data_IF_628023111345
#
_entry.id   IF_628023111345
#
_cell.length_a   1.000
_cell.length_b   1.000
_cell.length_c   1.000
_cell.angle_alpha   90.00
_cell.angle_beta   90.00
_cell.angle_gamma   90.00
#
_symmetry.space_group_name_H-M   'P 1'
#
loop_
_entity.id
_entity.type
_entity.pdbx_description
1 polymer ?
#
# COMPACT_ATOMS: atom_id res chain seq x y z
N UNK A 1 20.01 8.80 -0.57
CA UNK A 1 19.68 6.82 0.22
C UNK A 1 19.82 6.75 -1.00
N UNK A 2 20.53 5.42 -0.90
CA UNK A 2 20.82 4.13 -2.31
C UNK A 2 19.53 3.44 -1.67
N UNK A 3 19.20 2.62 -3.29
CA UNK A 3 17.65 1.97 -3.75
C UNK A 3 17.67 0.55 -2.46
N UNK A 4 19.05 0.15 -2.14
CA UNK A 4 18.89 -0.75 -0.81
C UNK A 4 18.48 0.00 0.41
N UNK A 5 19.29 1.11 0.47
CA UNK A 5 19.01 1.54 2.06
C UNK A 5 17.42 1.65 1.97
N UNK A 6 16.82 1.94 0.97
CA UNK A 6 15.30 2.71 0.47
C UNK A 6 14.73 1.25 1.27
N UNK A 7 14.57 0.03 0.62
CA UNK A 7 14.24 -1.21 0.59
C UNK A 7 14.38 -1.75 2.16
N UNK A 8 15.56 -1.66 2.76
CA UNK A 8 15.69 -2.17 4.11
C UNK A 8 15.15 -1.50 5.09
N UNK A 9 15.22 0.12 4.80
CA UNK A 9 14.11 0.70 5.97
C UNK A 9 13.00 0.59 5.86
N UNK A 10 12.31 0.50 4.47
CA UNK A 10 10.93 0.23 4.30
C UNK A 10 10.47 -1.58 5.14
N UNK A 11 11.14 -2.49 4.76
CA UNK A 11 11.12 -3.63 5.17
C UNK A 11 11.21 -3.86 6.66
N UNK A 12 11.68 -2.54 7.42
CA UNK A 12 12.41 -2.64 9.15
C UNK A 12 10.89 -1.41 9.39
N UNK A 13 10.14 -0.47 8.78
CA UNK A 13 9.01 0.17 9.33
C UNK A 13 7.43 -0.94 8.87
N UNK A 14 7.25 -1.24 8.03
CA UNK A 14 6.47 -2.49 7.67
C UNK A 14 6.30 -3.07 8.29
N UNK A 15 7.51 -4.37 8.82
CA UNK A 15 7.88 -5.39 9.58
C UNK A 15 6.54 -5.35 10.61
N UNK A 16 6.20 -4.93 11.99
CA UNK A 16 5.12 -4.38 12.57
C UNK A 16 4.04 -4.58 12.07
N UNK A 17 3.40 -3.96 11.23
CA UNK A 17 2.29 -3.38 10.99
C UNK A 17 1.52 -5.32 10.05
N UNK A 18 2.98 -5.95 9.56
CA UNK A 18 2.35 -7.30 8.44
C UNK A 18 1.58 -8.23 8.80
N UNK A 19 0.88 -8.31 8.81
CA UNK A 19 -0.08 -9.28 9.69
C UNK A 19 -0.15 -10.63 7.66
N UNK A 20 0.40 -11.72 8.60
CA UNK A 20 1.01 -12.79 7.69
C UNK A 20 0.19 -14.02 8.03
N UNK A 21 -0.69 -13.71 9.01
CA UNK A 21 -1.73 -15.27 9.71
C UNK A 21 -2.64 -13.93 10.24
N UNK A 22 -4.17 -13.90 9.20
CA UNK A 22 -5.05 -13.93 9.97
C UNK A 22 -5.71 -14.75 10.76
N UNK A 23 -5.46 -15.84 11.12
CA UNK A 23 -6.13 -16.88 12.02
C UNK A 23 -6.15 -16.37 13.67
N UNK A 24 -4.70 -15.56 14.23
CA UNK A 24 -4.55 -14.71 15.06
C UNK A 24 -4.89 -13.21 15.07
N UNK A 25 -5.20 -13.04 14.59
CA UNK A 25 -5.73 -11.52 14.09
C UNK A 25 -6.16 -10.84 14.91
N UNK A 26 -6.63 -9.95 16.04
CA UNK A 26 -7.64 -9.68 16.52
C UNK A 26 -7.36 -8.00 16.43
N UNK A 27 -8.19 -7.14 15.92
CA UNK A 27 -8.13 -5.79 15.43
C UNK A 27 -8.19 -4.49 17.17
N UNK A 28 -8.64 -5.48 18.04
CA UNK A 28 -8.70 -4.61 19.26
C UNK A 28 -7.17 -4.58 19.50
N UNK A 29 -6.09 -5.25 19.33
CA UNK A 29 -4.86 -5.60 19.47
C UNK A 29 -4.09 -4.71 19.16
N UNK A 30 -4.54 -3.99 17.85
CA UNK A 30 -4.16 -3.03 17.13
C UNK A 30 -4.69 -1.81 17.35
N UNK A 31 -3.64 -0.70 17.83
CA UNK A 31 -3.96 0.91 18.12
C UNK A 31 -4.07 1.76 16.21
N UNK A 32 -5.00 1.89 15.81
CA UNK A 32 -4.49 2.76 14.49
C UNK A 32 -3.66 4.15 14.77
N UNK A 33 -3.47 4.57 15.99
CA UNK A 33 -2.89 5.86 16.18
C UNK A 33 -1.04 5.27 16.27
N UNK A 34 -0.99 4.01 16.24
CA UNK A 34 0.41 3.52 16.54
C UNK A 34 1.05 4.13 15.28
N UNK A 35 2.29 4.91 15.40
CA UNK A 35 3.28 5.50 14.69
C UNK A 35 4.28 4.94 15.00
N UNK A 36 4.47 3.42 15.78
CA UNK A 36 5.03 2.67 15.67
C UNK A 36 7.21 3.91 16.48
N UNK A 37 7.98 3.51 15.82
CA UNK A 37 9.00 4.18 16.65
C UNK A 37 9.38 5.90 15.93
N UNK A 38 8.00 6.13 15.23
CA UNK A 38 7.77 7.91 14.82
C UNK A 38 7.28 9.03 15.68
N UNK A 39 8.42 9.71 16.20
CA UNK A 39 7.18 10.45 17.11
C UNK A 39 7.18 12.07 16.22
N UNK A 40 7.20 13.11 16.48
CA UNK A 40 6.71 13.92 16.02
C UNK A 40 7.95 14.55 15.46
N UNK A 41 8.93 14.40 16.32
CA UNK A 41 10.32 14.75 15.80
C UNK A 41 10.71 14.28 14.91
N UNK A 42 10.57 13.21 14.19
CA UNK A 42 10.85 12.38 13.14
C UNK A 42 10.12 12.90 11.94
N UNK A 43 9.38 13.38 12.31
CA UNK A 43 8.46 14.24 10.35
C UNK A 43 9.50 14.56 9.53
N UNK A 44 9.84 15.25 9.92
CA UNK A 44 10.86 15.94 8.66
C UNK A 44 11.69 14.80 7.66
N UNK A 45 12.14 13.65 8.69
CA UNK A 45 13.37 12.40 8.27
C UNK A 45 11.70 11.68 7.53
N UNK A 46 10.83 11.30 7.92
CA UNK A 46 9.78 10.51 7.49
C UNK A 46 9.60 11.07 6.35
N UNK A 47 9.15 12.20 6.15
CA UNK A 47 8.94 12.99 5.18
C UNK A 47 9.89 12.89 3.53
N UNK A 48 10.84 12.79 4.14
CA UNK A 48 12.14 12.72 3.21
C UNK A 48 12.49 11.17 2.55
N UNK A 49 11.89 10.14 3.62
CA UNK A 49 11.94 8.74 3.43
C UNK A 49 11.38 8.13 2.81
N UNK A 50 9.59 9.16 2.89
CA UNK A 50 8.62 8.26 2.20
C UNK A 50 9.02 9.34 0.66
N UNK A 51 9.76 10.50 0.41
CA UNK A 51 9.80 10.57 -1.08
C UNK A 51 10.73 9.78 -1.79
N UNK A 52 12.14 9.32 -0.85
CA UNK A 52 12.89 8.56 -1.68
C UNK A 52 11.94 6.81 -1.71
N UNK A 53 10.82 6.87 -0.96
CA UNK A 53 10.62 5.61 -0.98
C UNK A 53 9.84 5.43 -1.99
N UNK A 54 9.13 6.88 -2.59
CA UNK A 54 8.13 7.03 -3.92
C UNK A 54 8.92 6.77 -5.18
N UNK A 55 9.97 6.91 -5.16
CA UNK A 55 10.98 7.08 -6.21
C UNK A 55 11.20 5.37 -6.02
N UNK A 56 11.64 4.84 -5.38
CA UNK A 56 12.23 3.12 -5.16
C UNK A 56 10.56 2.68 -5.77
N UNK A 57 9.60 2.77 -5.71
CA UNK A 57 8.55 2.35 -5.96
C UNK A 57 8.50 2.83 -7.34
N UNK A 58 9.01 3.22 -7.77
CA UNK A 58 9.10 3.37 -9.22
C UNK A 58 9.40 3.01 -10.38
N UNK A 59 10.98 2.84 -9.61
CA UNK A 59 11.64 1.78 -10.15
C UNK A 59 11.94 0.62 -10.15
N UNK A 60 11.21 0.08 -9.16
CA UNK A 60 10.25 -1.08 -9.03
C UNK A 60 9.13 -1.45 -9.88
N UNK A 61 8.50 -0.45 -9.74
CA UNK A 61 7.41 -0.64 -10.87
C UNK A 61 7.73 -0.76 -12.77
N UNK A 62 8.88 -0.23 -12.58
CA UNK A 62 9.38 -0.13 -14.18
C UNK A 62 10.22 -1.22 -14.49
N UNK A 63 10.34 -1.90 -13.11
CA UNK A 63 11.21 -3.13 -13.46
C UNK A 63 10.45 -4.03 -13.62
N UNK A 64 9.28 -4.03 -13.08
CA UNK A 64 8.02 -4.97 -13.13
C UNK A 64 7.34 -5.28 -14.48
N UNK A 65 7.60 -3.96 -15.08
CA UNK A 65 6.73 -3.90 -15.95
C UNK A 65 7.52 -4.08 -17.19
N UNK A 66 8.81 -4.38 -17.43
CA UNK A 66 9.69 -4.45 -17.94
C UNK A 66 9.69 -6.29 -18.40
N UNK A 67 10.09 -7.03 -16.61
CA UNK A 67 9.87 -8.56 -16.85
C UNK A 67 8.63 -9.23 -17.61
N UNK A 68 7.77 -8.59 -17.81
CA UNK A 68 6.51 -9.03 -18.43
C UNK A 68 5.88 -10.61 -17.93
N UNK A 69 6.00 -10.64 -16.69
CA UNK A 69 6.36 -12.43 -16.42
C UNK A 69 4.96 -12.32 -14.99
N UNK A 70 5.00 -11.53 -14.38
CA UNK A 70 4.67 -11.31 -12.70
C UNK A 70 4.04 -9.61 -12.70
N UNK A 71 2.50 -9.48 -12.52
CA UNK A 71 1.84 -8.86 -12.14
C UNK A 71 1.66 -8.42 -10.13
N UNK A 72 1.31 -7.62 -9.39
CA UNK A 72 1.20 -7.47 -8.29
C UNK A 72 -0.64 -6.95 -8.57
N UNK A 73 -1.15 -7.55 -7.64
CA UNK A 73 -2.36 -7.14 -7.15
C UNK A 73 -2.26 -6.79 -5.47
N UNK A 74 -2.99 -4.96 -5.61
CA UNK A 74 -3.22 -4.69 -4.27
C UNK A 74 -4.52 -4.21 -4.49
N UNK A 75 -5.26 -4.69 -3.13
CA UNK A 75 -6.42 -4.81 -2.72
C UNK A 75 -6.70 -3.82 -2.01
N UNK A 76 -7.25 -2.85 -1.82
CA UNK A 76 -7.67 -1.65 -0.82
C UNK A 76 -9.03 -1.94 -0.44
N UNK A 77 -9.22 -2.38 0.81
CA UNK A 77 -10.49 -2.38 1.75
C UNK A 77 -10.62 -1.51 3.12
N UNK A 78 -11.54 -0.25 3.02
CA UNK A 78 -12.05 0.65 3.85
C UNK A 78 -13.48 1.17 4.04
N UNK A 79 -14.22 0.82 5.16
CA UNK A 79 -15.25 1.61 5.25
C UNK A 79 -15.09 3.15 4.39
N UNK A 80 -16.16 3.50 4.39
CA UNK A 80 -16.41 4.61 4.12
C UNK A 80 -15.73 5.61 5.07
N UNK A 81 -15.07 7.21 3.92
CA UNK A 81 -14.32 8.23 4.98
C UNK A 81 -13.27 7.95 5.66
N UNK A 82 -12.47 6.61 5.50
CA UNK A 82 -11.55 5.99 5.98
C UNK A 82 -9.95 6.47 5.45
N UNK A 83 -10.22 7.38 4.38
CA UNK A 83 -9.22 7.67 4.14
C UNK A 83 -8.38 6.66 3.16
N UNK A 84 -8.64 5.66 2.29
CA UNK A 84 -8.54 4.71 1.24
C UNK A 84 -7.62 5.36 0.08
N UNK A 85 -8.63 6.06 -0.22
CA UNK A 85 -8.33 7.36 -1.88
C UNK A 85 -7.61 8.08 -1.73
N UNK A 86 -7.41 8.84 -0.08
CA UNK A 86 -6.06 9.30 0.24
C UNK A 86 -4.94 8.74 -0.06
N UNK A 87 -5.28 7.32 0.60
CA UNK A 87 -3.80 6.53 0.99
C UNK A 87 -3.24 6.02 -0.03
N UNK A 88 -4.46 5.59 -1.45
CA UNK A 88 -3.99 5.61 -2.67
C UNK A 88 -3.26 6.14 -3.60
N UNK A 89 -4.00 7.91 -3.33
CA UNK A 89 -3.02 8.77 -4.21
C UNK A 89 -2.05 9.13 -3.96
N UNK A 90 -1.48 9.15 -2.37
CA UNK A 90 -0.37 9.39 -1.77
C UNK A 90 1.03 8.49 -1.85
N UNK A 91 0.50 7.13 -1.88
CA UNK A 91 1.24 6.03 -2.02
C UNK A 91 1.18 6.29 -3.86
N UNK A 92 0.74 6.35 -4.57
CA UNK A 92 0.98 5.91 -5.74
C UNK A 92 1.03 7.20 -6.90
N UNK A 93 1.27 7.97 -6.47
CA UNK A 93 1.55 9.45 -6.91
C UNK A 93 3.17 9.26 -7.49
N UNK A 94 3.61 9.36 -8.62
CA UNK A 94 5.09 9.09 -9.04
C UNK A 94 4.89 7.71 -9.71
N UNK A 95 3.92 6.45 -9.79
CA UNK A 95 3.96 5.48 -10.38
C UNK A 95 3.60 5.95 -12.00
N UNK A 96 4.26 5.53 -12.95
CA UNK A 96 3.85 5.05 -14.27
C UNK A 96 2.69 4.40 -14.36
N UNK A 97 1.27 5.36 -14.85
CA UNK A 97 0.25 4.60 -15.12
C UNK A 97 0.18 4.13 -16.24
N UNK A 98 1.17 3.76 -17.05
CA UNK A 98 0.71 2.78 -18.50
C UNK A 98 0.95 1.58 -17.53
N UNK A 99 2.00 1.07 -16.64
CA UNK A 99 1.62 0.33 -15.91
C UNK A 99 1.00 -0.56 -15.03
N UNK A 100 -0.60 0.19 -14.62
CA UNK A 100 -1.41 0.25 -13.74
C UNK A 100 -2.68 0.16 -14.37
N UNK A 101 -3.48 -0.81 -13.49
CA UNK A 101 -4.74 -1.33 -13.89
C UNK A 101 -5.66 -0.96 -12.70
N UNK A 102 -6.48 -0.04 -12.60
CA UNK A 102 -7.33 0.76 -11.31
C UNK A 102 -8.86 0.34 -11.74
N UNK A 103 -9.16 -0.71 -10.33
CA UNK A 103 -10.43 -1.21 -10.68
C UNK A 103 -11.34 -0.51 -9.38
N UNK A 104 -12.24 0.17 -9.27
CA UNK A 104 -13.36 0.85 -7.98
C UNK A 104 -14.47 0.19 -7.92
N UNK A 105 -14.65 -0.49 -6.96
CA UNK A 105 -15.63 -1.29 -6.87
C UNK A 105 -16.70 -0.47 -5.66
N UNK A 106 -17.69 0.18 -6.12
CA UNK A 106 -18.84 0.64 -5.25
C UNK A 106 -19.84 -0.53 -4.68
N UNK A 107 -20.64 -0.49 -4.18
CA UNK A 107 -21.96 -1.37 -3.55
C UNK A 107 -22.51 -1.76 -4.93
N UNK A 108 -22.28 -3.17 -4.69
CA UNK A 108 -22.38 -3.98 -5.26
C UNK A 108 -24.05 -3.48 -6.48
N UNK A 109 -23.87 -4.19 -7.85
CA UNK A 109 -25.35 -4.25 -8.98
C UNK A 109 -25.97 -5.53 -8.36
N UNK A 110 -27.44 -5.47 -8.71
CA UNK A 110 -28.09 -6.53 -8.18
C UNK A 110 -28.05 -7.72 -9.06
N UNK A 111 -27.04 -7.81 -10.26
CA UNK A 111 -26.59 -8.36 -11.37
C UNK A 111 -25.30 -8.99 -10.21
N UNK A 112 -23.95 -8.43 -9.84
CA UNK A 112 -23.33 -8.86 -9.22
C UNK A 112 -23.61 -9.45 -8.04
N UNK A 113 -24.67 -8.99 -7.34
CA UNK A 113 -25.11 -10.32 -6.21
C UNK A 113 -25.91 -11.18 -6.65
N UNK A 114 -25.98 -11.62 -7.71
CA UNK A 114 -26.47 -12.97 -8.15
C UNK A 114 -25.25 -13.83 -8.91
N UNK A 115 -24.34 -13.39 -8.59
CA UNK A 115 -23.24 -13.97 -9.47
C UNK A 115 -22.16 -14.26 -7.97
N UNK A 116 -21.07 -14.82 -8.08
CA UNK A 116 -19.82 -15.41 -6.78
C UNK A 116 -19.22 -14.14 -7.47
N UNK A 117 -18.16 -13.70 -5.45
CA UNK A 117 -17.33 -12.26 -5.76
C UNK A 117 -16.33 -12.01 -6.98
N UNK A 118 -16.33 -13.19 -7.64
CA UNK A 118 -14.97 -13.14 -8.62
C UNK A 118 -15.57 -13.41 -9.94
N UNK A 119 -16.54 -12.90 -10.18
CA UNK A 119 -17.50 -12.81 -11.54
C UNK A 119 -17.16 -11.63 -11.99
#
# INVERSE_FOLDING_TARGET
MEFDQVCQLARRISRPHRIARGAKFKLRDHDPADTGPLGDEHKPAAKDALEAGRDALAQLQDMLYAQDRWSVLLIFQAMDAAGKDGAIKHVMSGINPQGCQVYSFKAPSEEELDHDWLW
#
